data_IF_905095097440
#
_entry.id   IF_905095097440
#
_cell.length_a   1.000
_cell.length_b   1.000
_cell.length_c   1.000
_cell.angle_alpha   90.00
_cell.angle_beta   90.00
_cell.angle_gamma   90.00
#
_symmetry.space_group_name_H-M   'P 1'
#
loop_
_entity.id
_entity.type
_entity.pdbx_description
1 polymer ?
#
# COMPACT_ATOMS: atom_id res chain seq x y z
N UNK A 1 -26.33 8.21 -25.11
CA UNK A 1 -25.01 8.31 -25.52
C UNK A 1 -24.41 7.10 -25.36
N UNK A 2 -23.01 6.47 -25.98
CA UNK A 2 -22.02 5.71 -25.73
C UNK A 2 -20.63 5.81 -25.15
N UNK A 3 -20.50 5.31 -23.43
CA UNK A 3 -19.03 5.58 -23.22
C UNK A 3 -18.60 3.92 -23.39
N UNK A 4 -16.88 3.86 -24.13
CA UNK A 4 -16.18 2.83 -23.69
C UNK A 4 -15.25 3.24 -23.13
N UNK A 5 -15.15 2.43 -22.11
CA UNK A 5 -14.19 1.74 -20.83
C UNK A 5 -13.12 1.12 -21.01
N UNK A 6 -12.02 0.96 -20.19
CA UNK A 6 -10.54 0.42 -20.52
C UNK A 6 -10.27 0.34 -18.81
N UNK A 7 -10.52 -0.63 -18.43
CA UNK A 7 -9.64 -0.69 -17.24
C UNK A 7 -8.56 -1.84 -16.97
N UNK A 8 -7.11 -2.17 -16.71
CA UNK A 8 -6.19 -3.52 -16.74
C UNK A 8 -6.21 -4.21 -15.60
N UNK A 9 -6.72 -3.34 -13.97
CA UNK A 9 -6.22 -4.46 -12.70
C UNK A 9 -7.42 -3.73 -11.95
N UNK A 10 -7.50 -4.70 -10.76
CA UNK A 10 -8.55 -5.19 -9.94
C UNK A 10 -9.22 -3.88 -9.72
N UNK A 11 -8.12 -3.19 -9.29
CA UNK A 11 -8.64 -1.60 -8.35
C UNK A 11 -9.11 -1.07 -9.40
N UNK A 12 -9.27 -0.88 -10.39
CA UNK A 12 -9.52 0.09 -11.86
C UNK A 12 -10.69 -0.48 -12.25
N UNK A 13 -11.19 -1.65 -11.79
CA UNK A 13 -12.33 -2.08 -12.24
C UNK A 13 -12.99 -1.75 -10.69
N UNK A 14 -12.93 -1.93 -9.96
CA UNK A 14 -13.75 -1.14 -8.90
C UNK A 14 -14.28 0.33 -8.89
N UNK A 15 -13.05 1.16 -9.07
CA UNK A 15 -13.66 2.19 -9.38
C UNK A 15 -14.14 2.59 -10.85
N UNK A 16 -14.13 2.18 -11.43
CA UNK A 16 -14.66 1.84 -12.78
C UNK A 16 -16.44 1.71 -12.80
N UNK A 17 -16.35 0.67 -12.07
CA UNK A 17 -17.82 0.13 -11.46
C UNK A 17 -18.81 1.36 -10.61
N UNK A 18 -17.69 1.49 -9.85
CA UNK A 18 -18.80 2.86 -8.75
C UNK A 18 -18.74 3.96 -9.96
N UNK A 19 -18.03 4.41 -10.63
CA UNK A 19 -18.66 5.78 -11.33
C UNK A 19 -18.67 5.40 -12.49
N UNK A 20 -19.43 4.05 -12.80
CA UNK A 20 -20.54 3.53 -14.09
C UNK A 20 -22.34 3.78 -13.16
N UNK A 21 -21.79 2.96 -12.13
CA UNK A 21 -23.06 3.62 -11.20
C UNK A 21 -23.22 4.89 -11.07
N UNK A 22 -22.46 5.54 -10.64
CA UNK A 22 -22.57 7.25 -10.90
C UNK A 22 -23.40 7.96 -11.57
N UNK A 23 -22.80 7.37 -13.11
CA UNK A 23 -22.71 7.86 -14.24
C UNK A 23 -24.06 7.56 -14.33
N UNK A 24 -24.67 6.37 -14.29
CA UNK A 24 -26.31 5.98 -14.60
C UNK A 24 -27.28 6.46 -13.99
N UNK A 25 -26.84 6.82 -12.66
CA UNK A 25 -27.69 7.55 -11.81
C UNK A 25 -28.38 8.93 -12.44
N UNK A 26 -27.04 9.51 -13.18
CA UNK A 26 -27.18 10.89 -13.78
C UNK A 26 -27.95 10.65 -14.94
N UNK A 27 -27.86 9.82 -15.83
CA UNK A 27 -28.63 9.48 -17.18
C UNK A 27 -28.68 8.06 -16.72
N UNK A 28 -30.06 7.71 -16.77
CA UNK A 28 -30.20 5.99 -17.19
C UNK A 28 -29.88 5.53 -18.53
N UNK A 29 -29.93 6.66 -19.50
CA UNK A 29 -30.11 5.87 -21.49
C UNK A 29 -28.30 6.13 -21.70
N UNK A 30 -27.14 5.78 -20.50
CA UNK A 30 -26.05 5.97 -20.98
C UNK A 30 -26.07 4.41 -21.12
N UNK A 31 -25.25 4.13 -22.60
CA UNK A 31 -24.59 2.41 -22.78
C UNK A 31 -23.33 2.49 -22.47
N UNK A 32 -22.91 1.72 -21.90
CA UNK A 32 -21.38 1.15 -21.36
C UNK A 32 -21.26 0.05 -22.29
N UNK A 33 -19.79 0.22 -22.67
CA UNK A 33 -19.10 -0.68 -23.81
C UNK A 33 -17.89 -0.51 -23.06
N UNK A 34 -16.86 -1.89 -23.53
CA UNK A 34 -15.35 -2.09 -23.32
C UNK A 34 -14.79 -2.97 -22.55
N UNK A 35 -14.10 -3.04 -21.78
CA UNK A 35 -12.99 -4.03 -21.04
C UNK A 35 -12.94 -3.61 -19.54
N UNK A 36 -12.62 -4.42 -18.27
CA UNK A 36 -12.59 -4.09 -17.19
C UNK A 36 -12.46 -5.35 -16.69
N UNK A 37 -12.88 -5.51 -15.55
CA UNK A 37 -13.40 -6.59 -14.85
C UNK A 37 -14.33 -7.14 -14.19
N UNK A 38 -14.97 -8.15 -13.48
CA UNK A 38 -16.39 -8.54 -13.02
C UNK A 38 -17.46 -7.33 -12.83
N UNK A 39 -16.50 -6.42 -11.79
CA UNK A 39 -17.87 -5.57 -11.05
C UNK A 39 -18.44 -4.73 -12.27
N UNK A 40 -17.46 -4.34 -13.09
CA UNK A 40 -17.87 -3.11 -14.47
C UNK A 40 -18.40 -4.14 -15.14
N UNK A 41 -18.30 -5.17 -15.76
CA UNK A 41 -19.16 -6.43 -16.60
C UNK A 41 -20.05 -6.50 -15.88
N UNK A 42 -20.79 -6.97 -14.80
CA UNK A 42 -22.01 -6.72 -13.95
C UNK A 42 -23.00 -5.37 -14.22
N UNK A 43 -22.65 -4.57 -14.27
CA UNK A 43 -23.02 -3.12 -14.67
C UNK A 43 -23.48 -2.88 -16.07
N UNK A 44 -22.46 -3.46 -16.78
CA UNK A 44 -22.61 -2.90 -18.43
C UNK A 44 -23.24 -3.88 -19.02
N UNK A 45 -23.25 -5.43 -18.57
CA UNK A 45 -23.93 -6.44 -19.42
C UNK A 45 -23.06 -7.49 -19.95
N UNK A 46 -23.51 -8.38 -20.79
CA UNK A 46 -22.87 -8.95 -21.42
C UNK A 46 -21.78 -8.57 -22.56
N UNK A 47 -22.00 -7.40 -23.15
CA UNK A 47 -21.28 -6.82 -24.08
C UNK A 47 -19.85 -6.45 -23.72
N UNK A 48 -19.47 -6.41 -22.65
CA UNK A 48 -18.75 -6.23 -21.88
C UNK A 48 -17.41 -7.00 -21.59
N UNK A 49 -15.99 -6.79 -22.18
CA UNK A 49 -15.23 -7.68 -22.23
C UNK A 49 -14.58 -8.14 -20.56
N UNK A 50 -14.68 -9.02 -19.63
CA UNK A 50 -13.63 -9.58 -18.61
C UNK A 50 -12.40 -9.69 -19.07
N UNK A 51 -11.53 -9.00 -19.07
CA UNK A 51 -10.31 -9.35 -19.45
C UNK A 51 -8.95 -9.01 -17.95
N UNK A 52 -9.27 -8.83 -17.05
CA UNK A 52 -8.65 -8.36 -15.77
C UNK A 52 -7.47 -9.77 -15.28
N UNK A 53 -8.05 -10.96 -15.30
CA UNK A 53 -7.50 -12.10 -15.14
C UNK A 53 -5.96 -12.82 -15.55
N UNK A 54 -6.32 -12.05 -17.06
CA UNK A 54 -5.44 -12.33 -18.11
C UNK A 54 -4.63 -10.82 -17.97
N UNK A 55 -4.90 -9.81 -17.97
CA UNK A 55 -4.08 -8.65 -18.09
C UNK A 55 -3.67 -8.06 -16.78
N UNK A 56 -3.59 -8.80 -15.83
CA UNK A 56 -3.23 -9.08 -14.78
C UNK A 56 -1.65 -9.22 -14.67
N UNK A 57 -0.15 -8.79 -14.84
CA UNK A 57 0.59 -8.67 -14.96
C UNK A 57 1.32 -7.46 -14.09
N UNK A 58 2.60 -8.45 -13.33
CA UNK A 58 3.40 -8.54 -12.08
C UNK A 58 4.54 -7.84 -12.20
N UNK A 59 5.44 -7.82 -13.59
CA UNK A 59 6.56 -7.79 -13.83
C UNK A 59 7.16 -7.34 -15.05
N UNK A 60 8.36 -6.77 -15.26
CA UNK A 60 8.88 -6.55 -16.67
C UNK A 60 9.10 -7.41 -17.72
N UNK A 61 9.38 -9.35 -17.17
CA UNK A 61 9.50 -9.61 -17.69
C UNK A 61 7.81 -10.73 -17.77
N UNK A 62 7.26 -10.85 -17.75
CA UNK A 62 6.24 -11.14 -17.07
C UNK A 62 5.10 -10.87 -18.62
N UNK A 63 5.49 -8.98 -18.71
CA UNK A 63 5.17 -7.78 -20.13
C UNK A 63 6.08 -8.56 -21.24
N UNK A 64 7.26 -9.07 -21.21
CA UNK A 64 8.04 -9.64 -22.15
C UNK A 64 7.29 -10.74 -22.76
N UNK A 65 6.91 -11.62 -21.89
CA UNK A 65 6.92 -12.73 -22.08
C UNK A 65 5.14 -12.92 -22.83
N UNK A 66 3.86 -11.68 -22.26
CA UNK A 66 3.01 -11.83 -22.92
C UNK A 66 2.91 -10.82 -23.96
N UNK A 67 3.95 -10.05 -24.49
CA UNK A 67 3.47 -8.85 -25.14
C UNK A 67 3.01 -9.75 -26.77
N UNK A 68 2.59 -10.17 -26.80
CA UNK A 68 1.84 -11.04 -28.33
C UNK A 68 0.70 -10.60 -28.32
N UNK A 69 0.30 -11.44 -26.77
CA UNK A 69 -1.15 -11.28 -26.09
C UNK A 69 -1.54 -9.82 -25.67
N UNK A 70 -0.52 -8.36 -25.38
CA UNK A 70 -1.19 -7.09 -25.03
C UNK A 70 -1.07 -6.30 -26.59
N UNK A 71 -0.18 -7.29 -27.61
CA UNK A 71 -0.26 -6.04 -28.94
C UNK A 71 -1.62 -6.96 -29.53
N UNK A 72 -2.10 -7.97 -29.47
CA UNK A 72 -3.33 -8.49 -29.91
C UNK A 72 -4.68 -8.10 -29.49
N UNK A 73 -4.34 -7.45 -27.80
CA UNK A 73 -5.40 -6.93 -26.92
C UNK A 73 -5.36 -5.58 -27.43
N UNK A 74 -4.91 -4.83 -27.61
CA UNK A 74 -4.39 -3.19 -28.01
C UNK A 74 -5.42 -3.39 -29.42
N UNK A 75 -4.72 -4.31 -30.56
CA UNK A 75 -5.39 -4.43 -31.56
C UNK A 75 -6.68 -4.26 -31.94
N UNK A 76 -7.63 -5.29 -30.94
CA UNK A 76 -8.87 -5.50 -30.76
C UNK A 76 -9.34 -4.28 -30.18
N UNK A 77 -8.96 -3.66 -28.95
CA UNK A 77 -9.31 -2.58 -28.57
C UNK A 77 -9.64 -1.68 -29.44
N UNK A 78 -8.88 -1.14 -30.30
CA UNK A 78 -8.51 -0.16 -31.12
C UNK A 78 -9.83 -0.36 -32.19
N UNK A 79 -9.52 -1.68 -32.79
CA UNK A 79 -11.48 -1.88 -33.70
C UNK A 79 -12.50 -2.09 -33.27
N UNK A 80 -12.86 -2.06 -32.21
CA UNK A 80 -13.68 -2.50 -31.44
C UNK A 80 -14.25 -0.78 -30.99
N UNK A 81 -13.37 0.13 -30.83
CA UNK A 81 -14.34 1.51 -30.28
C UNK A 81 -14.14 1.87 -31.73
N UNK A 82 -13.78 1.54 -33.00
CA UNK A 82 -13.55 1.66 -33.88
C UNK A 82 -15.01 1.64 -34.85
N UNK A 83 -15.44 0.72 -34.67
CA UNK A 83 -16.67 0.01 -35.01
C UNK A 83 -17.76 0.33 -34.07
N UNK A 84 -17.43 0.65 -32.76
CA UNK A 84 -18.60 0.68 -31.88
C UNK A 84 -18.88 2.61 -31.86
N UNK A 85 -17.93 3.44 -32.27
CA UNK A 85 -17.61 5.05 -32.51
C UNK A 85 -18.58 5.46 -31.14
N UNK A 86 -17.68 5.36 -30.03
CA UNK A 86 -18.70 5.76 -28.85
C UNK A 86 -18.68 7.16 -28.41
N UNK A 87 -19.43 8.21 -27.73
CA UNK A 87 -19.08 9.48 -27.77
C UNK A 87 -17.92 9.79 -26.95
N UNK A 88 -17.37 9.15 -26.22
CA UNK A 88 -16.06 8.89 -25.00
C UNK A 88 -15.33 7.86 -25.32
N UNK A 89 -14.14 7.18 -24.93
CA UNK A 89 -13.11 6.86 -23.76
C UNK A 89 -12.61 6.99 -22.86
N UNK A 90 -13.05 6.33 -21.65
CA UNK A 90 -12.62 6.49 -20.61
C UNK A 90 -11.67 5.67 -19.75
N UNK A 91 -10.53 6.14 -20.02
CA UNK A 91 -9.57 5.00 -19.63
C UNK A 91 -8.94 5.14 -17.80
N UNK A 92 -9.14 3.92 -17.49
CA UNK A 92 -8.88 4.36 -15.92
C UNK A 92 -7.49 3.25 -15.89
N UNK A 93 -6.13 4.51 -14.70
CA UNK A 93 -5.31 4.00 -14.50
C UNK A 93 -4.02 3.19 -15.59
N UNK A 94 -3.54 2.24 -15.02
CA UNK A 94 -3.04 1.47 -16.31
C UNK A 94 -2.73 2.12 -17.57
N UNK A 95 -1.60 2.92 -16.86
CA UNK A 95 -0.85 3.90 -17.95
C UNK A 95 -0.22 3.63 -19.07
N UNK A 96 0.51 2.05 -18.63
CA UNK A 96 1.68 1.43 -19.81
C UNK A 96 0.69 1.18 -21.00
N UNK A 97 -1.03 0.42 -20.80
CA UNK A 97 -1.35 -0.08 -22.08
C UNK A 97 -2.38 1.78 -22.30
N UNK A 98 -3.07 2.13 -21.77
CA UNK A 98 -3.90 3.18 -21.73
C UNK A 98 -3.16 4.47 -22.32
N UNK A 99 -2.28 5.19 -21.99
CA UNK A 99 -1.63 5.78 -22.44
C UNK A 99 -0.99 5.79 -24.44
N UNK A 100 -1.10 4.28 -24.76
CA UNK A 100 -0.85 4.50 -25.75
C UNK A 100 -1.99 4.19 -26.26
N UNK A 101 -2.81 3.52 -26.16
CA UNK A 101 -4.41 3.82 -26.56
C UNK A 101 -4.75 4.93 -26.85
N UNK A 102 -4.80 5.88 -26.11
CA UNK A 102 -4.98 7.32 -25.89
C UNK A 102 -4.30 8.11 -27.68
N UNK A 103 -3.14 7.82 -27.42
CA UNK A 103 -2.46 8.36 -28.86
C UNK A 103 -2.58 7.55 -29.99
N UNK A 104 -2.92 6.30 -29.80
CA UNK A 104 -3.82 5.61 -30.98
C UNK A 104 -4.87 5.69 -31.79
N UNK A 105 -5.82 6.26 -30.87
CA UNK A 105 -7.28 7.26 -31.37
C UNK A 105 -7.33 8.42 -31.65
N UNK A 106 -5.90 9.25 -31.33
CA UNK A 106 -5.58 10.56 -31.48
C UNK A 106 -5.29 10.73 -32.96
N UNK A 107 -4.94 10.05 -33.40
CA UNK A 107 -4.14 9.51 -34.49
C UNK A 107 -4.93 8.85 -35.83
N UNK A 108 -6.50 8.65 -35.74
CA UNK A 108 -6.89 8.41 -36.26
C UNK A 108 -8.12 9.04 -36.77
N UNK A 109 -7.79 10.53 -36.14
CA UNK A 109 -8.78 11.61 -36.38
C UNK A 109 -10.64 11.08 -35.98
N UNK A 110 -10.47 10.18 -35.74
CA UNK A 110 -12.16 10.15 -34.83
C UNK A 110 -12.64 11.14 -33.82
N UNK A 111 -13.63 12.15 -33.67
CA UNK A 111 -13.89 12.67 -32.67
C UNK A 111 -14.30 12.02 -31.50
N UNK A 112 -13.59 11.50 -30.97
CA UNK A 112 -14.03 11.08 -29.41
C UNK A 112 -13.37 11.57 -28.19
N UNK A 113 -14.02 11.93 -27.60
CA UNK A 113 -13.40 12.43 -25.97
C UNK A 113 -12.48 11.80 -25.52
N UNK A 114 -11.68 11.80 -25.60
CA UNK A 114 -10.56 10.45 -24.55
C UNK A 114 -10.21 11.27 -22.97
N UNK A 115 -11.12 10.45 -21.75
CA UNK A 115 -10.90 11.11 -20.62
C UNK A 115 -10.14 10.03 -19.84
N UNK A 116 -9.15 10.77 -18.84
CA UNK A 116 -8.36 9.68 -18.21
C UNK A 116 -8.59 9.99 -16.76
N UNK A 117 -9.61 8.59 -16.35
CA UNK A 117 -9.49 8.69 -15.01
C UNK A 117 -8.69 8.04 -13.88
N UNK A 118 -8.52 8.34 -12.55
CA UNK A 118 -7.18 8.28 -11.84
C UNK A 118 -6.08 8.46 -12.81
N UNK A 119 -5.20 9.56 -12.82
CA UNK A 119 -3.83 9.96 -13.51
C UNK A 119 -2.97 9.57 -13.37
N UNK A 120 -2.31 9.16 -14.48
CA UNK A 120 -0.72 8.28 -14.33
C UNK A 120 0.10 9.24 -13.35
N UNK A 121 0.57 8.74 -12.10
CA UNK A 121 1.73 9.44 -11.39
C UNK A 121 3.12 9.94 -12.42
N UNK A 122 2.97 10.46 -13.43
CA UNK A 122 4.31 10.79 -14.45
C UNK A 122 4.89 12.09 -13.95
N UNK A 123 3.91 13.02 -12.52
CA UNK A 123 4.77 13.60 -12.36
C UNK A 123 5.71 13.39 -10.92
N UNK A 124 5.65 12.09 -10.61
CA UNK A 124 6.80 11.52 -10.20
C UNK A 124 8.32 11.24 -10.56
N UNK A 125 8.42 10.81 -11.99
CA UNK A 125 8.96 10.09 -13.15
C UNK A 125 9.33 10.46 -14.14
N UNK A 126 8.02 11.30 -14.95
CA UNK A 126 8.54 12.21 -16.19
C UNK A 126 7.55 13.06 -16.69
N UNK A 127 7.60 14.57 -15.56
CA UNK A 127 7.00 15.45 -16.19
C UNK A 127 6.46 15.88 -18.08
N UNK A 128 8.08 15.49 -18.56
CA UNK A 128 7.89 16.07 -19.86
C UNK A 128 6.62 15.14 -20.34
N UNK A 129 6.18 14.47 -19.79
CA UNK A 129 5.08 13.44 -20.62
C UNK A 129 3.51 14.11 -20.30
N UNK A 130 3.73 14.82 -19.59
CA UNK A 130 2.42 15.91 -19.33
C UNK A 130 2.31 16.60 -20.46
N UNK A 131 3.30 17.41 -21.22
CA UNK A 131 2.87 17.93 -22.49
C UNK A 131 2.49 16.94 -23.36
N UNK A 132 3.27 15.50 -23.68
CA UNK A 132 2.36 14.96 -24.10
C UNK A 132 1.23 14.23 -24.20
N UNK A 133 0.62 13.91 -22.90
CA UNK A 133 -0.65 13.53 -22.72
C UNK A 133 -1.66 14.95 -22.95
N UNK A 134 -1.59 16.36 -23.21
CA UNK A 134 -2.25 16.97 -23.54
C UNK A 134 -2.55 17.36 -25.25
N UNK A 135 -1.67 16.38 -25.87
CA UNK A 135 -1.94 16.60 -27.52
C UNK A 135 -2.63 15.29 -27.76
N UNK A 136 -3.23 14.53 -27.04
CA UNK A 136 -4.27 13.33 -26.47
C UNK A 136 -4.91 12.57 -25.96
N UNK A 137 -5.34 13.49 -24.58
CA UNK A 137 -6.38 13.41 -23.74
C UNK A 137 -6.89 14.85 -23.57
N UNK A 138 -8.51 14.81 -23.15
CA UNK A 138 -9.23 15.67 -23.83
C UNK A 138 -9.52 16.01 -22.32
N UNK A 139 -9.52 15.07 -21.69
CA UNK A 139 -9.99 15.61 -19.68
C UNK A 139 -9.06 14.54 -18.85
N UNK A 140 -8.38 14.86 -17.94
CA UNK A 140 -7.62 14.12 -16.59
C UNK A 140 -8.96 14.57 -15.13
N UNK A 141 -9.14 13.58 -15.03
CA UNK A 141 -10.05 13.59 -13.82
C UNK A 141 -9.09 12.87 -12.10
N UNK A 142 -8.30 13.98 -11.62
CA UNK A 142 -7.22 13.92 -10.86
C UNK A 142 -7.57 13.41 -9.51
N UNK A 143 -7.03 12.86 -8.82
CA UNK A 143 -7.24 12.17 -7.36
C UNK A 143 -6.62 12.67 -6.36
N UNK A 144 -5.28 13.83 -6.37
CA UNK A 144 -4.62 14.64 -5.85
C UNK A 144 -4.93 15.82 -6.06
N UNK A 145 -5.38 16.74 -5.65
CA UNK A 145 -5.66 18.47 -5.81
C UNK A 145 -4.05 19.10 -6.51
N UNK A 146 -2.85 18.64 -6.28
CA UNK A 146 -1.91 19.20 -7.13
C UNK A 146 -1.79 18.81 -8.03
N UNK A 147 -2.37 17.48 -8.52
CA UNK A 147 -2.39 17.27 -9.65
C UNK A 147 -3.02 18.29 -11.01
N UNK A 148 -4.03 19.08 -10.86
CA UNK A 148 -4.47 19.61 -11.25
C UNK A 148 -3.88 20.68 -11.91
N UNK A 149 -2.98 21.43 -10.75
CA UNK A 149 -2.40 22.35 -11.89
C UNK A 149 -0.84 22.28 -12.52
N UNK A 150 -0.73 21.04 -11.98
CA UNK A 150 0.85 20.13 -12.88
C UNK A 150 -0.22 20.35 -14.21
N UNK A 151 -1.00 19.34 -14.65
CA UNK A 151 -2.00 19.46 -15.66
C UNK A 151 -2.05 20.39 -16.32
N UNK A 152 -3.22 21.61 -15.82
CA UNK A 152 -3.51 22.76 -16.41
C UNK A 152 -2.26 23.46 -17.23
N UNK A 153 -0.66 23.44 -16.19
CA UNK A 153 0.37 24.27 -16.60
C UNK A 153 1.12 23.81 -17.89
N UNK A 154 0.17 22.85 -18.15
CA UNK A 154 0.57 22.06 -19.84
C UNK A 154 -0.45 22.07 -20.76
N UNK A 155 -1.30 22.69 -20.64
CA UNK A 155 -2.99 23.06 -21.17
C UNK A 155 -3.66 21.59 -21.36
N UNK A 156 -3.68 20.93 -20.24
CA UNK A 156 -4.33 19.76 -20.29
C UNK A 156 -5.56 19.91 -19.50
N UNK A 157 -6.64 19.73 -20.07
CA UNK A 157 -8.15 19.81 -18.71
C UNK A 157 -7.62 18.79 -17.99
N UNK A 158 -7.82 19.38 -16.65
CA UNK A 158 -7.50 18.82 -15.40
C UNK A 158 -8.46 19.29 -14.42
N UNK A 159 -9.72 18.29 -13.94
CA UNK A 159 -10.57 18.50 -12.91
C UNK A 159 -10.12 17.45 -11.49
N UNK A 160 -10.63 18.29 -10.32
CA UNK A 160 -10.19 17.29 -8.86
C UNK A 160 -10.45 16.82 -8.28
N UNK A 161 -11.19 15.31 -8.52
CA UNK A 161 -12.55 14.56 -8.26
C UNK A 161 -12.64 14.24 -7.01
N UNK A 162 -11.24 14.25 -6.75
CA UNK A 162 -11.36 13.65 -4.83
C UNK A 162 -10.68 12.05 -4.93
N UNK A 163 -10.48 11.51 -4.10
CA UNK A 163 -9.60 10.54 -3.92
C UNK A 163 -10.83 9.19 -3.49
N UNK A 164 -10.76 8.24 -5.08
CA UNK A 164 -11.84 7.00 -4.19
C UNK A 164 -11.93 6.39 -3.56
N UNK A 165 -10.56 6.16 -2.92
CA UNK A 165 -10.40 5.44 -1.93
C UNK A 165 -11.06 5.82 -0.32
N UNK A 166 -11.50 7.57 0.10
CA UNK A 166 -12.22 7.57 0.66
C UNK A 166 -13.32 6.91 0.74
N UNK A 167 -14.47 6.90 -0.43
CA UNK A 167 -15.46 6.51 -0.21
C UNK A 167 -16.12 5.04 0.19
N UNK A 168 -14.88 4.29 -0.25
CA UNK A 168 -14.73 2.88 0.11
C UNK A 168 -14.36 2.96 1.26
N UNK A 169 -13.25 3.52 1.73
CA UNK A 169 -13.15 3.08 3.42
C UNK A 169 -13.98 3.75 4.68
N UNK A 170 -14.65 4.50 3.87
CA UNK A 170 -15.62 5.07 4.99
C UNK A 170 -17.03 4.16 5.19
N UNK A 171 -17.06 3.50 3.98
CA UNK A 171 -17.88 2.12 4.35
C UNK A 171 -17.50 1.05 5.16
N UNK A 172 -16.17 1.23 5.62
CA UNK A 172 -15.70 0.13 6.22
C UNK A 172 -14.95 0.68 7.73
N UNK A 173 -15.42 2.07 7.94
CA UNK A 173 -14.89 2.64 9.39
C UNK A 173 -16.01 1.52 10.49
N UNK A 174 -15.48 1.04 11.49
CA UNK A 174 -15.98 0.01 12.55
C UNK A 174 -16.12 0.71 13.85
N UNK A 175 -16.75 1.35 14.90
CA UNK A 175 -16.57 1.66 16.42
C UNK A 175 -15.73 0.58 16.56
N UNK A 176 -14.38 1.05 17.63
CA UNK A 176 -13.69 0.03 17.87
C UNK A 176 -12.38 0.95 18.80
N UNK A 177 -12.34 0.29 19.88
CA UNK A 177 -10.73 1.16 20.67
C UNK A 177 -9.09 0.38 20.22
N UNK A 178 -8.38 0.87 19.79
CA UNK A 178 -7.21 0.78 19.55
C UNK A 178 -6.48 -0.28 20.80
N UNK A 179 -5.82 -1.26 20.62
CA UNK A 179 -5.49 -2.09 21.65
C UNK A 179 -3.67 -1.82 21.50
N UNK A 180 -4.00 -0.83 22.52
CA UNK A 180 -2.05 -0.74 23.17
C UNK A 180 -1.04 -1.31 22.70
N UNK A 181 -1.40 -3.00 22.71
CA UNK A 181 -0.26 -4.05 22.68
C UNK A 181 -0.28 -4.64 21.69
N UNK A 182 -1.07 -4.62 20.39
CA UNK A 182 -1.48 -4.80 19.04
C UNK A 182 -0.14 -4.23 18.21
N UNK A 183 0.18 -4.53 17.40
CA UNK A 183 0.95 -3.53 16.46
C UNK A 183 0.60 -4.75 14.93
N UNK A 184 0.38 -4.00 13.98
CA UNK A 184 0.07 -4.40 12.78
C UNK A 184 0.66 -4.21 11.68
N UNK A 185 0.92 -5.28 10.92
CA UNK A 185 2.03 -5.90 9.94
C UNK A 185 1.52 -5.79 8.37
N UNK A 186 1.29 -4.64 7.56
CA UNK A 186 1.09 -4.48 6.18
C UNK A 186 2.15 -5.30 5.08
N UNK A 187 2.79 -5.94 4.66
CA UNK A 187 3.84 -6.14 4.28
C UNK A 187 3.53 -5.99 2.40
N UNK A 188 2.78 -5.72 2.05
CA UNK A 188 2.25 -5.40 0.84
C UNK A 188 1.15 -6.65 0.33
N UNK A 189 0.73 -5.87 -0.93
CA UNK A 189 -0.36 -6.86 -1.47
C UNK A 189 0.54 -8.00 -2.94
N UNK A 190 1.65 -7.42 -3.16
CA UNK A 190 2.63 -8.36 -4.22
C UNK A 190 3.53 -9.83 -3.64
N UNK A 191 3.19 -10.49 -4.09
CA UNK A 191 4.41 -11.96 -3.82
C UNK A 191 5.52 -11.15 -3.27
N UNK A 192 6.07 -10.65 -4.49
CA UNK A 192 7.72 -9.95 -4.59
C UNK A 192 7.87 -9.34 -3.12
N UNK A 193 7.13 -8.27 -2.88
CA UNK A 193 6.93 -7.54 -1.49
C UNK A 193 6.70 -7.87 -0.40
N UNK A 194 6.03 -8.80 -0.82
CA UNK A 194 6.15 -9.98 0.77
C UNK A 194 7.08 -10.72 1.10
N UNK A 195 7.72 -11.13 -0.51
CA UNK A 195 9.16 -11.61 0.20
C UNK A 195 10.32 -11.02 0.91
N UNK A 196 10.89 -9.65 0.83
CA UNK A 196 11.56 -9.10 0.48
C UNK A 196 11.20 -8.02 1.95
N UNK A 197 9.60 -7.79 2.24
CA UNK A 197 9.83 -6.41 3.21
C UNK A 197 9.28 -7.65 4.42
N UNK A 198 8.46 -8.50 4.49
CA UNK A 198 7.92 -9.37 5.80
C UNK A 198 9.13 -9.76 6.66
N UNK A 199 9.92 -10.26 6.30
CA UNK A 199 11.47 -11.12 6.86
C UNK A 199 11.60 -9.82 7.75
N UNK A 200 11.71 -9.20 7.33
CA UNK A 200 12.16 -7.65 8.25
C UNK A 200 11.46 -7.53 9.27
N UNK A 201 10.25 -7.25 8.71
CA UNK A 201 9.38 -6.85 9.84
C UNK A 201 9.17 -7.85 10.67
N UNK A 202 9.17 -9.57 10.67
CA UNK A 202 9.40 -10.45 11.64
C UNK A 202 10.52 -10.09 12.52
N UNK A 203 11.74 -9.62 11.27
CA UNK A 203 12.99 -9.60 12.86
C UNK A 203 13.09 -8.28 13.59
N UNK A 204 11.83 -7.31 13.11
CA UNK A 204 11.74 -5.94 14.18
C UNK A 204 10.38 -6.64 15.05
N UNK A 205 9.62 -7.22 14.79
CA UNK A 205 8.58 -7.98 15.69
C UNK A 205 9.45 -8.30 17.06
N UNK A 206 10.56 -9.30 16.65
CA UNK A 206 11.35 -9.80 17.76
C UNK A 206 12.19 -8.79 18.55
N UNK A 207 12.34 -8.01 18.22
CA UNK A 207 13.13 -6.69 18.75
C UNK A 207 11.98 -6.39 19.69
N UNK A 208 10.88 -5.63 18.64
CA UNK A 208 10.14 -5.21 20.02
C UNK A 208 9.93 -6.43 20.72
N UNK A 209 9.33 -7.50 21.43
CA UNK A 209 8.92 -8.59 21.98
C UNK A 209 10.04 -9.22 23.03
N UNK A 210 11.28 -8.79 22.71
CA UNK A 210 12.34 -8.75 23.78
C UNK A 210 12.07 -7.22 24.88
N UNK A 211 11.84 -6.45 24.27
CA UNK A 211 11.55 -5.48 24.93
C UNK A 211 10.28 -5.38 26.00
N UNK A 212 9.40 -5.75 24.95
CA UNK A 212 8.38 -5.86 26.03
C UNK A 212 7.10 -7.30 25.41
N UNK A 213 7.25 -7.88 26.17
CA UNK A 213 6.87 -9.33 25.91
C UNK A 213 4.75 -9.31 25.85
N UNK A 214 4.54 -8.30 26.36
CA UNK A 214 2.91 -8.16 26.03
C UNK A 214 2.39 -8.05 24.34
N UNK A 215 3.20 -8.31 23.67
CA UNK A 215 2.78 -6.91 22.47
C UNK A 215 2.51 -8.37 21.31
N UNK A 216 1.43 -7.96 20.81
CA UNK A 216 0.87 -8.94 19.77
C UNK A 216 0.91 -8.72 18.29
N UNK A 217 1.03 -9.39 17.78
CA UNK A 217 1.26 -9.20 16.06
C UNK A 217 0.34 -9.55 15.11
N UNK A 218 -0.39 -8.41 14.09
CA UNK A 218 -1.51 -9.33 13.16
C UNK A 218 -0.77 -8.77 11.87
N UNK A 219 -0.91 -9.78 10.95
CA UNK A 219 -0.48 -9.50 9.37
C UNK A 219 -1.40 -9.65 8.85
N UNK A 220 -1.81 -8.35 8.21
CA UNK A 220 -3.10 -7.95 7.23
C UNK A 220 -1.79 -9.17 5.71
N UNK A 221 -2.72 -10.22 5.49
CA UNK A 221 -2.75 -10.83 3.96
C UNK A 221 -3.83 -10.48 3.07
N UNK A 222 -3.34 -10.09 1.64
CA UNK A 222 -4.43 -9.72 0.59
C UNK A 222 -4.85 -10.73 -0.36
N UNK A 223 -4.70 -12.26 0.00
CA UNK A 223 -5.18 -13.28 -0.27
C UNK A 223 -4.83 -14.40 0.62
N UNK A 224 -5.51 -15.71 0.35
CA UNK A 224 -5.15 -16.91 0.94
C UNK A 224 -3.90 -17.20 0.41
N UNK A 225 -3.17 -17.69 -1.08
CA UNK A 225 -2.09 -17.47 -1.23
C UNK A 225 -1.07 -16.96 -0.88
N UNK A 226 -1.17 -15.83 -0.74
CA UNK A 226 -0.21 -14.70 0.34
C UNK A 226 0.06 -15.27 1.89
N UNK A 227 -1.28 -15.48 2.49
CA UNK A 227 -0.98 -15.70 3.97
C UNK A 227 -0.29 -17.45 3.78
N UNK A 228 -0.73 -18.09 2.91
CA UNK A 228 0.10 -19.70 3.03
C UNK A 228 1.74 -19.23 2.93
N UNK A 229 1.99 -18.31 1.56
CA UNK A 229 3.35 -17.61 1.46
C UNK A 229 3.98 -17.15 2.64
N UNK A 230 3.02 -16.34 3.82
CA UNK A 230 3.28 -15.77 4.81
C UNK A 230 3.84 -16.89 6.11
N UNK A 231 2.71 -17.77 6.92
CA UNK A 231 3.08 -18.82 7.15
C UNK A 231 4.15 -19.68 7.22
N UNK A 232 4.31 -19.93 5.97
CA UNK A 232 5.97 -20.40 5.49
C UNK A 232 6.97 -19.61 6.04
N UNK A 233 6.93 -18.64 5.61
CA UNK A 233 8.17 -17.63 6.28
C UNK A 233 8.04 -17.87 7.73
N UNK A 234 7.09 -17.46 8.80
CA UNK A 234 6.97 -17.57 10.10
C UNK A 234 7.15 -18.73 10.46
N UNK A 235 6.74 -20.00 10.15
CA UNK A 235 7.07 -21.42 10.50
C UNK A 235 8.45 -21.85 10.94
N UNK A 236 9.77 -21.47 10.58
CA UNK A 236 11.01 -21.11 10.74
C UNK A 236 11.23 -20.57 12.21
N UNK A 237 10.72 -20.16 12.47
CA UNK A 237 10.74 -18.72 13.73
C UNK A 237 9.53 -19.48 14.75
N UNK A 238 9.03 -20.86 14.51
CA UNK A 238 8.26 -21.18 15.52
C UNK A 238 8.86 -22.50 16.32
N UNK A 239 9.49 -22.41 17.07
CA UNK A 239 9.93 -24.36 17.68
C UNK A 239 9.34 -25.28 17.39
N UNK A 240 9.64 -26.30 16.78
CA UNK A 240 9.62 -27.23 16.89
C UNK A 240 8.53 -28.01 18.16
N UNK A 241 7.55 -28.05 18.54
CA UNK A 241 6.81 -29.15 19.74
C UNK A 241 7.97 -29.91 19.41
N UNK A 242 8.62 -29.88 21.07
CA UNK A 242 9.34 -31.38 21.08
C UNK A 242 8.37 -32.35 20.65
N UNK A 243 8.96 -33.22 19.66
CA UNK A 243 8.10 -34.81 19.37
C UNK A 243 8.68 -35.84 20.15
N UNK A 244 7.48 -35.66 21.38
CA UNK A 244 7.66 -36.66 21.91
C UNK A 244 7.65 -38.13 21.53
N UNK A 245 8.60 -38.47 21.39
CA UNK A 245 8.80 -40.05 20.69
C UNK A 245 10.02 -40.52 21.98
N UNK A 246 9.45 -40.44 23.00
CA UNK A 246 10.35 -41.32 24.16
C UNK A 246 9.26 -42.86 23.99
N UNK A 247 9.92 -43.39 23.40
CA UNK A 247 9.58 -44.83 23.47
C UNK A 247 10.53 -45.33 25.13
N UNK A 248 9.59 -45.52 25.96
CA UNK A 248 9.82 -45.84 27.29
C UNK A 248 10.06 -47.22 27.08
N UNK A 249 10.96 -47.79 27.07
CA UNK A 249 11.22 -49.54 27.27
C UNK A 249 11.55 -49.39 29.00
N UNK A 250 10.13 -49.86 29.52
CA UNK A 250 9.94 -50.97 30.43
C UNK A 250 11.11 -51.62 30.83
N UNK A 251 12.53 -51.57 31.04
CA UNK A 251 13.09 -52.86 32.10
C UNK A 251 12.54 -52.76 33.14
N UNK A 252 11.54 -53.77 33.18
CA UNK A 252 11.55 -54.93 34.71
C UNK A 252 13.23 -55.06 35.60
N UNK A 253 13.44 -54.96 36.44
CA UNK A 253 14.58 -55.20 37.32
C UNK A 253 13.75 -55.41 38.91
N UNK A 254 14.23 -56.20 39.53
CA UNK A 254 13.27 -56.49 40.89
C UNK A 254 13.95 -55.79 42.04
N UNK A 255 13.58 -55.91 43.13
CA UNK A 255 13.18 -54.86 44.62
C UNK A 255 14.56 -55.97 45.33
N UNK A 256 15.27 -55.32 45.65
CA UNK A 256 16.18 -55.71 47.23
C UNK A 256 16.19 -54.27 48.26
N UNK A 257 15.54 -54.65 49.09
CA UNK A 257 15.19 -54.25 50.63
C UNK A 257 16.51 -53.10 51.29
N UNK A 258 15.64 -52.20 51.86
CA UNK A 258 16.60 -51.67 53.65
C UNK A 258 17.60 -50.83 53.60
N UNK A 259 18.15 -50.08 53.71
CA UNK A 259 17.81 -49.98 55.62
C UNK A 259 18.36 -48.22 56.11
N UNK A 260 17.66 -47.65 57.02
CA UNK A 260 17.89 -47.14 57.57
C UNK A 260 19.30 -46.25 57.70
N UNK A 261 18.86 -45.28 58.00
CA UNK A 261 19.94 -44.09 59.46
C UNK A 261 20.04 -42.73 58.98
N UNK A 262 19.76 -41.30 59.28
CA UNK A 262 19.76 -40.89 60.74
C UNK A 262 20.57 -39.61 60.21
N UNK A 263 20.64 -38.40 60.61
CA UNK A 263 21.16 -37.25 61.32
C UNK A 263 22.06 -36.27 60.66
N UNK A 264 20.90 -35.12 60.79
CA UNK A 264 21.01 -33.99 61.55
C UNK A 264 22.34 -33.07 61.50
N UNK A 265 22.12 -31.87 60.74
CA UNK A 265 22.75 -30.50 61.65
C UNK A 265 22.78 -29.23 60.91
N UNK A 266 22.06 -28.09 61.19
CA UNK A 266 22.39 -27.22 61.55
C UNK A 266 23.23 -26.21 61.35
N UNK A 267 23.20 -25.11 60.76
CA UNK A 267 24.57 -23.88 60.82
C UNK A 267 24.19 -22.62 60.02
N UNK A 268 23.21 -21.61 60.54
CA UNK A 268 23.51 -20.73 60.55
C UNK A 268 24.25 -19.70 59.40
N UNK A 269 23.52 -18.62 58.84
CA UNK A 269 23.28 -17.04 58.48
C UNK A 269 24.68 -16.61 58.82
N UNK A 270 25.39 -15.68 58.27
CA UNK A 270 25.66 -14.63 58.52
C UNK A 270 25.63 -13.64 57.20
N UNK A 271 25.12 -12.48 57.64
CA UNK A 271 24.63 -10.87 56.46
C UNK A 271 26.14 -10.38 56.92
N UNK A 272 26.72 -9.58 56.07
CA UNK A 272 27.11 -8.25 56.11
C UNK A 272 26.99 -7.68 55.36
N UNK A 273 26.82 -6.03 55.38
CA UNK A 273 26.83 -5.10 54.46
C UNK A 273 28.08 -3.88 54.84
N UNK A 274 28.13 -3.57 53.71
CA UNK A 274 28.70 -2.37 53.32
C UNK A 274 30.18 -2.20 53.65
N UNK A 275 30.77 -0.72 53.12
CA UNK A 275 30.48 0.52 52.27
C UNK A 275 31.25 0.91 50.78
N UNK A 276 30.27 1.84 50.47
CA UNK A 276 30.65 2.39 49.59
C UNK A 276 32.30 3.13 49.18
N UNK A 277 33.26 3.32 48.34
CA UNK A 277 33.85 4.69 47.40
C UNK A 277 34.04 4.30 46.30
N UNK A 278 34.01 5.60 45.64
CA UNK A 278 34.37 6.16 44.57
C UNK A 278 36.11 6.26 44.06
N UNK A 279 35.93 5.65 42.74
CA UNK A 279 37.00 6.44 42.60
C UNK A 279 37.00 6.38 40.50
N UNK A 280 37.81 7.33 40.11
CA UNK A 280 37.55 7.65 39.01
C UNK A 280 39.16 6.58 38.48
N UNK A 281 38.70 6.69 37.18
CA UNK A 281 39.80 6.18 35.88
C UNK A 281 39.48 6.20 34.53
N UNK A 282 40.45 6.70 33.98
CA UNK A 282 40.49 7.13 32.61
C UNK A 282 40.17 6.03 31.62
N UNK A 283 39.99 6.42 30.58
CA UNK A 283 39.55 5.43 28.98
C UNK A 283 40.09 4.63 28.50
N UNK A 284 40.32 3.42 28.17
CA UNK A 284 40.77 2.43 27.71
C UNK A 284 40.48 2.90 26.14
N UNK A 285 41.50 2.25 25.66
CA UNK A 285 41.66 2.65 23.28
C UNK A 285 40.87 1.34 23.14
N UNK A 286 40.16 2.54 22.05
CA UNK A 286 39.07 1.56 21.06
C UNK A 286 39.65 0.60 20.20
N UNK A 287 39.35 -0.94 20.29
CA UNK A 287 39.72 -1.96 19.81
C UNK A 287 38.60 -2.51 18.54
N UNK A 288 39.24 -2.34 17.63
CA UNK A 288 38.63 -2.54 16.00
C UNK A 288 37.75 -4.06 16.21
N UNK A 289 36.90 -4.39 16.55
CA UNK A 289 36.01 -5.41 16.00
C UNK A 289 34.64 -5.28 15.87
N UNK A 290 34.18 -5.70 14.76
CA UNK A 290 32.98 -5.78 14.07
C UNK A 290 32.53 -7.08 14.65
N UNK A 291 31.92 -7.29 15.93
CA UNK A 291 30.88 -8.15 15.98
C UNK A 291 29.59 -7.83 15.60
N UNK A 292 29.84 -8.70 14.69
CA UNK A 292 28.62 -9.25 14.02
C UNK A 292 27.25 -9.68 15.26
N UNK A 293 26.82 -8.88 15.84
CA UNK A 293 25.70 -9.62 16.88
C UNK A 293 24.93 -10.27 16.06
N UNK A 294 24.68 -11.46 16.29
CA UNK A 294 24.19 -13.05 15.57
C UNK A 294 23.03 -12.52 16.57
N UNK A 295 21.86 -11.64 16.61
CA UNK A 295 20.64 -11.65 17.27
C UNK A 295 19.92 -13.34 18.24
N UNK A 296 19.45 -13.52 19.03
CA UNK A 296 19.15 -14.71 19.03
C UNK A 296 18.23 -14.95 18.30
N UNK A 297 18.61 -16.49 17.82
CA UNK A 297 17.72 -16.77 16.87
C UNK A 297 16.50 -18.06 18.09
N UNK A 298 15.76 -17.52 18.84
CA UNK A 298 14.57 -18.26 19.24
C UNK A 298 13.41 -18.04 18.88
N UNK A 299 12.61 -18.86 19.45
CA UNK A 299 11.11 -18.74 18.81
C UNK A 299 10.57 -17.60 19.17
N UNK A 300 9.43 -17.15 18.25
CA UNK A 300 8.43 -15.94 18.84
C UNK A 300 7.43 -16.28 20.19
N UNK A 301 7.59 -15.63 21.54
CA UNK A 301 6.54 -15.84 22.67
C UNK A 301 5.16 -16.02 22.00
N UNK A 302 4.80 -15.50 21.43
CA UNK A 302 3.63 -15.53 20.63
C UNK A 302 3.37 -15.82 19.17
N UNK A 303 2.19 -16.41 18.26
CA UNK A 303 2.42 -16.45 17.03
C UNK A 303 1.85 -15.66 16.25
N UNK A 304 2.55 -14.65 15.50
CA UNK A 304 1.97 -14.29 14.42
C UNK A 304 0.86 -14.31 14.07
N UNK A 305 -0.15 -13.69 13.87
CA UNK A 305 -2.00 -13.96 13.77
C UNK A 305 -1.86 -13.63 12.35
N UNK A 306 -2.46 -14.19 11.59
CA UNK A 306 -2.07 -13.71 9.69
C UNK A 306 -3.93 -13.58 9.71
N UNK A 307 -3.91 -12.34 9.27
CA UNK A 307 -5.62 -12.64 8.84
C UNK A 307 -5.81 -11.99 7.27
N UNK A 308 -6.67 -12.97 6.62
CA UNK A 308 -6.71 -12.55 5.16
C UNK A 308 -8.30 -11.32 5.32
N UNK A 309 -8.23 -10.28 4.29
CA UNK A 309 -9.29 -9.74 3.72
C UNK A 309 -9.95 -8.54 4.69
N UNK A 310 -8.60 -8.52 5.94
CA UNK A 310 -9.19 -7.46 7.24
C UNK A 310 -8.41 -6.34 7.20
N UNK A 311 -7.94 -6.00 6.41
CA UNK A 311 -6.49 -4.56 6.48
C UNK A 311 -7.31 -3.49 7.17
N UNK A 312 -8.49 -3.51 6.66
CA UNK A 312 -9.44 -1.85 7.23
C UNK A 312 -9.52 -2.25 8.51
N UNK A 313 -10.45 -3.84 9.48
CA UNK A 313 -10.46 -3.41 10.37
C UNK A 313 -9.51 -3.64 11.25
N UNK A 314 -8.36 -4.48 10.52
CA UNK A 314 -6.76 -4.45 11.97
C UNK A 314 -6.16 -2.85 11.72
N UNK A 315 -6.62 -2.23 10.61
CA UNK A 315 -5.68 -0.39 10.83
C UNK A 315 -6.45 0.17 11.91
N UNK A 316 -7.69 -0.12 12.19
CA UNK A 316 -8.59 0.25 12.85
C UNK A 316 -8.14 -0.16 14.62
N UNK A 317 -7.98 -1.47 14.49
CA UNK A 317 -7.54 -1.91 15.93
C UNK A 317 -6.10 -1.99 16.64
N UNK A 318 -5.09 -1.90 15.26
CA UNK A 318 -3.97 -1.81 15.65
C UNK A 318 -3.43 -0.67 16.23
N UNK A 319 -2.49 -0.47 17.21
CA UNK A 319 -2.01 0.91 18.28
C UNK A 319 -1.13 1.22 16.90
N UNK A 320 -0.14 0.71 16.40
CA UNK A 320 1.11 1.04 15.69
C UNK A 320 1.54 0.28 14.56
N UNK A 321 1.47 0.90 13.27
CA UNK A 321 1.82 -0.10 11.96
C UNK A 321 3.05 -0.26 11.63
N UNK A 322 3.59 -0.97 11.33
CA UNK A 322 4.61 -1.28 10.07
C UNK A 322 4.12 -1.37 8.65
N UNK A 323 4.21 -0.64 7.83
CA UNK A 323 3.21 -0.55 6.64
C UNK A 323 4.44 -0.57 5.15
N UNK A 324 4.09 -1.13 4.47
CA UNK A 324 4.61 -0.96 3.35
C UNK A 324 4.38 -0.16 2.28
N UNK A 325 5.25 0.74 1.77
CA UNK A 325 4.64 1.79 0.72
C UNK A 325 4.09 1.30 -0.36
N UNK A 326 3.04 2.14 -0.58
CA UNK A 326 1.85 1.87 -1.16
C UNK A 326 0.85 2.85 -0.85
N UNK A 327 -0.55 1.92 -1.55
CA UNK A 327 -1.93 2.85 -1.18
C UNK A 327 -2.36 2.77 0.31
N UNK A 328 -1.48 1.40 0.75
CA UNK A 328 -1.58 0.56 2.50
C UNK A 328 -1.67 1.98 3.49
N UNK A 329 -0.88 2.35 2.74
CA UNK A 329 -0.23 3.70 3.71
C UNK A 329 -1.04 4.71 4.00
N UNK A 330 -2.03 5.76 2.68
CA UNK A 330 -3.17 6.33 2.86
C UNK A 330 -4.32 5.70 3.77
N UNK A 331 -4.54 4.35 3.77
CA UNK A 331 -5.63 3.54 4.13
C UNK A 331 -5.50 3.74 5.81
N UNK A 332 -3.99 3.56 6.13
CA UNK A 332 -3.79 3.50 7.76
C UNK A 332 -3.39 5.07 8.23
N UNK A 333 -3.39 5.96 7.26
CA UNK A 333 -3.29 7.63 7.60
C UNK A 333 -4.71 8.00 7.91
N UNK A 334 -5.48 7.07 6.83
CA UNK A 334 -7.29 7.51 6.94
C UNK A 334 -7.86 7.01 7.97
N UNK A 335 -7.44 6.22 8.44
CA UNK A 335 -7.81 5.28 9.94
C UNK A 335 -7.13 5.74 11.11
N UNK A 336 -6.30 6.63 10.95
CA UNK A 336 -5.74 7.72 11.71
C UNK A 336 -4.87 6.49 12.97
N UNK A 337 -4.62 5.12 12.17
CA UNK A 337 -3.32 4.75 12.66
C UNK A 337 -1.72 4.80 12.54
N UNK A 338 -1.05 5.30 13.78
CA UNK A 338 0.22 5.82 13.36
C UNK A 338 1.16 4.93 12.80
N UNK A 339 2.04 5.35 12.06
CA UNK A 339 3.04 3.61 11.60
C UNK A 339 4.24 4.54 11.21
N UNK A 340 5.26 3.50 10.23
CA UNK A 340 6.51 3.57 10.23
C UNK A 340 6.32 3.06 8.74
N UNK A 341 7.00 3.65 7.81
CA UNK A 341 7.07 2.98 6.11
C UNK A 341 7.98 2.07 5.71
N UNK A 342 8.12 1.36 5.20
CA UNK A 342 9.17 0.33 4.68
C UNK A 342 8.97 0.34 3.59
N UNK A 343 10.04 0.62 2.23
CA UNK A 343 10.37 0.35 1.01
C UNK A 343 11.31 -0.62 0.66
N UNK A 344 11.57 -1.76 -0.29
CA UNK A 344 12.12 -2.86 -0.63
C UNK A 344 11.79 -3.29 -1.95
N UNK A 345 12.44 -2.80 -2.56
CA UNK A 345 12.98 -3.36 -4.30
C UNK A 345 13.56 -4.27 -4.55
N UNK A 346 14.11 -4.67 -5.83
CA UNK A 346 15.39 -5.26 -6.04
C UNK A 346 16.58 -4.27 -6.44
N UNK A 347 17.50 -4.66 -6.00
CA UNK A 347 18.99 -3.45 -5.98
C UNK A 347 18.48 -2.87 -7.88
N UNK A 348 18.77 -3.54 -8.91
CA UNK A 348 18.70 -3.35 -10.13
C UNK A 348 17.08 -1.90 -10.07
N UNK A 349 16.42 -2.31 -9.83
CA UNK A 349 15.05 -1.55 -9.75
C UNK A 349 15.10 -0.39 -9.51
N UNK A 350 15.90 -0.36 -7.72
CA UNK A 350 16.18 0.66 -6.95
C UNK A 350 17.26 1.71 -7.45
N UNK A 351 18.33 1.13 -8.32
CA UNK A 351 19.24 2.00 -9.05
C UNK A 351 18.33 2.79 -10.12
N UNK A 352 17.62 2.05 -10.56
CA UNK A 352 17.40 2.51 -12.07
C UNK A 352 15.70 3.60 -11.41
N UNK A 353 15.37 3.52 -10.91
CA UNK A 353 14.36 4.39 -10.19
C UNK A 353 15.02 5.58 -9.30
N UNK A 354 16.05 5.39 -8.65
CA UNK A 354 16.84 6.46 -7.90
C UNK A 354 17.32 7.93 -9.36
N UNK A 355 17.78 6.93 -10.67
CA UNK A 355 18.31 7.70 -11.51
C UNK A 355 17.22 8.75 -12.17
N UNK A 356 15.73 8.39 -12.02
CA UNK A 356 14.32 8.74 -12.95
C UNK A 356 13.34 9.26 -11.96
N UNK A 357 13.50 9.29 -10.57
CA UNK A 357 12.07 9.47 -9.64
C UNK A 357 12.89 10.45 -8.86
N UNK A 358 12.30 11.65 -9.02
CA UNK A 358 12.86 12.90 -8.49
C UNK A 358 11.72 13.65 -7.49
N UNK A 359 11.50 12.59 -6.47
CA UNK A 359 10.70 13.48 -5.15
C UNK A 359 11.42 13.17 -4.05
N UNK A 360 10.98 13.89 -2.89
CA UNK A 360 11.56 13.74 -1.82
C UNK A 360 11.67 12.66 -1.19
N UNK A 361 10.16 12.49 -1.00
CA UNK A 361 10.20 10.90 -0.27
C UNK A 361 9.49 10.07 -1.40
N UNK A 362 9.22 9.00 -0.93
CA UNK A 362 8.32 7.77 -1.29
C UNK A 362 7.06 7.09 -0.96
N UNK A 363 6.49 7.77 0.63
CA UNK A 363 5.43 6.93 1.18
C UNK A 363 4.60 8.48 0.47
N UNK A 364 3.57 8.46 0.34
CA UNK A 364 2.20 8.58 -0.12
C UNK A 364 2.11 9.69 0.83
N UNK A 365 1.90 10.13 2.06
CA UNK A 365 1.38 10.49 2.94
C UNK A 365 2.37 11.65 3.19
N UNK A 366 3.78 11.55 2.88
CA UNK A 366 5.09 12.04 3.24
C UNK A 366 4.78 13.22 2.13
N UNK A 367 4.64 12.74 0.97
CA UNK A 367 4.75 13.26 -0.48
C UNK A 367 3.82 14.57 -0.15
N UNK A 368 2.46 14.16 -0.10
CA UNK A 368 1.23 15.20 0.32
C UNK A 368 1.66 15.98 1.39
N UNK A 369 1.94 15.65 2.27
CA UNK A 369 2.33 16.96 3.52
C UNK A 369 3.35 17.90 2.74
N UNK A 370 4.41 17.21 2.08
CA UNK A 370 5.88 17.64 1.66
C UNK A 370 6.59 17.80 3.00
N UNK A 371 6.81 16.99 4.31
CA UNK A 371 7.26 16.91 4.96
C UNK A 371 7.58 15.22 5.53
N UNK A 372 8.45 14.84 6.23
CA UNK A 372 8.05 13.24 6.83
C UNK A 372 7.35 13.54 7.88
N UNK A 373 6.10 13.11 7.27
CA UNK A 373 5.06 12.90 8.69
C UNK A 373 5.32 11.39 9.50
N UNK A 374 5.42 9.98 8.25
CA UNK A 374 5.75 8.91 8.63
C UNK A 374 7.18 9.05 8.48
N UNK A 375 8.27 7.96 9.72
CA UNK A 375 9.61 7.68 9.25
C UNK A 375 9.58 6.81 8.03
N UNK A 376 10.39 6.43 7.31
CA UNK A 376 10.79 5.64 5.80
C UNK A 376 12.00 4.90 6.26
N UNK A 377 11.76 4.25 5.81
CA UNK A 377 13.05 3.05 5.94
C UNK A 377 13.19 2.39 4.58
N UNK A 378 13.83 2.96 3.67
CA UNK A 378 14.22 2.56 2.15
C UNK A 378 15.25 1.71 2.05
N UNK A 379 15.26 0.36 1.16
CA UNK A 379 15.95 -0.29 1.15
C UNK A 379 17.36 -0.57 2.23
N UNK A 380 18.32 -0.21 2.27
CA UNK A 380 19.41 -0.59 3.58
C UNK A 380 19.11 0.41 4.69
N UNK A 381 18.64 1.12 4.19
CA UNK A 381 18.39 1.86 6.10
C UNK A 381 16.63 0.83 6.82
N UNK A 382 16.09 -0.10 5.82
CA UNK A 382 15.19 -0.61 6.35
C UNK A 382 15.54 -1.99 7.51
N UNK A 383 16.37 -1.77 8.45
CA UNK A 383 16.70 -2.47 9.44
C UNK A 383 15.88 -2.31 10.47
N UNK A 384 15.79 -3.99 11.21
CA UNK A 384 14.84 -4.50 11.96
C UNK A 384 15.12 -3.31 13.34
N UNK A 385 16.28 -2.83 13.99
CA UNK A 385 16.88 -2.37 15.07
C UNK A 385 16.16 -1.14 14.89
N UNK A 386 16.39 -0.33 13.96
CA UNK A 386 15.78 1.09 13.23
C UNK A 386 14.65 0.81 13.20
N UNK A 387 13.47 0.38 12.88
CA UNK A 387 12.34 -0.10 12.66
C UNK A 387 11.57 -0.08 14.16
N UNK A 388 12.02 -1.33 15.00
CA UNK A 388 11.60 -1.37 16.33
C UNK A 388 11.99 -0.24 16.95
N UNK A 389 12.70 0.91 17.04
CA UNK A 389 13.05 1.87 17.53
C UNK A 389 12.14 2.86 17.37
N UNK A 390 11.81 3.44 16.13
CA UNK A 390 10.64 3.95 15.67
C UNK A 390 9.10 3.76 16.11
N UNK A 391 9.04 2.51 15.80
CA UNK A 391 8.09 1.55 16.47
C UNK A 391 7.60 1.85 18.24
N UNK A 392 8.60 1.50 18.61
CA UNK A 392 8.53 2.14 20.20
C UNK A 392 8.46 3.23 20.24
N UNK A 393 8.83 4.53 19.76
CA UNK A 393 9.10 6.09 20.39
C UNK A 393 7.18 6.04 19.64
N UNK A 394 6.99 5.76 18.84
CA UNK A 394 4.97 5.86 18.15
C UNK A 394 4.30 5.62 19.55
N UNK A 395 5.13 4.21 20.07
CA UNK A 395 3.88 3.57 21.34
C UNK A 395 4.01 4.40 22.66
N UNK A 396 5.45 4.86 23.31
CA UNK A 396 5.82 5.65 24.00
C UNK A 396 5.27 7.04 24.18
N UNK A 397 5.64 7.68 23.04
CA UNK A 397 5.79 9.33 22.95
C UNK A 397 4.59 9.60 22.31
N UNK A 398 3.43 10.15 23.24
CA UNK A 398 2.31 10.41 23.11
C UNK A 398 2.55 11.77 22.16
N UNK A 399 2.80 12.72 22.22
CA UNK A 399 3.75 13.85 21.77
C UNK A 399 3.38 13.44 20.10
N UNK A 400 4.53 12.98 19.68
CA UNK A 400 5.10 12.06 18.43
C UNK A 400 4.13 11.59 17.82
N UNK A 401 3.30 10.98 18.12
CA UNK A 401 1.65 10.14 18.03
C UNK A 401 0.76 10.96 17.99
N UNK A 402 0.76 12.15 18.51
CA UNK A 402 -0.59 12.96 18.25
C UNK A 402 -0.50 13.99 16.94
N UNK A 403 0.73 14.10 16.85
CA UNK A 403 1.39 15.07 15.85
C UNK A 403 1.16 14.47 14.35
N UNK A 404 1.69 13.05 14.52
CA UNK A 404 1.11 12.20 13.25
C UNK A 404 0.12 12.11 13.10
N UNK A 405 -0.94 11.38 14.21
CA UNK A 405 -2.40 11.71 13.80
C UNK A 405 -3.12 12.99 13.44
N UNK A 406 -2.93 13.91 13.85
CA UNK A 406 -2.86 15.71 13.10
C UNK A 406 -2.46 15.61 11.86
N UNK A 407 -1.21 15.19 11.29
CA UNK A 407 -1.10 15.74 10.26
C UNK A 407 -1.70 14.54 9.53
N UNK A 408 -1.96 13.54 9.46
CA UNK A 408 -3.14 12.45 9.05
C UNK A 408 -4.02 13.06 8.61
N UNK A 409 -4.75 13.91 9.42
CA UNK A 409 -6.38 14.17 9.54
C UNK A 409 -5.82 15.78 8.23
N UNK A 410 -4.70 16.19 8.54
CA UNK A 410 -4.85 17.11 7.91
C UNK A 410 -4.57 16.33 6.02
N UNK A 411 -3.96 15.52 6.13
CA UNK A 411 -3.64 15.03 4.64
C UNK A 411 -4.74 14.50 3.96
N UNK A 412 -5.51 13.79 5.05
CA UNK A 412 -7.34 13.16 4.29
C UNK A 412 -8.15 14.53 4.10
N UNK A 413 -8.38 14.73 4.80
CA UNK A 413 -9.10 16.29 4.16
C UNK A 413 -8.61 16.75 3.00
N UNK A 414 -7.45 17.58 2.80
CA UNK A 414 -6.93 17.34 1.15
C UNK A 414 -7.66 16.28 0.17
N UNK A 415 -8.32 15.23 0.42
CA UNK A 415 -8.30 13.88 -0.76
C UNK A 415 -9.79 14.12 -1.41
N UNK A 416 -10.58 15.43 -0.85
CA UNK A 416 -12.29 15.57 -1.11
C UNK A 416 -12.64 14.63 -0.45
N UNK A 417 -12.88 14.58 0.71
CA UNK A 417 -14.21 13.76 1.28
C UNK A 417 -14.57 12.44 0.17
N UNK A 418 -15.84 11.96 0.77
CA UNK A 418 -17.13 10.91 -0.50
C UNK A 418 -17.35 11.58 -1.72
N UNK A 419 -17.83 10.87 -2.75
CA UNK A 419 -18.84 11.01 -3.90
C UNK A 419 -17.28 11.72 -4.99
N UNK A 420 -16.48 11.23 -4.33
CA UNK A 420 -15.44 11.32 -5.66
C UNK A 420 -16.18 10.39 -7.19
N UNK A 421 -16.25 9.54 -7.25
CA UNK A 421 -17.27 8.52 -8.12
C UNK A 421 -18.55 9.65 -8.71
N UNK A 422 -19.16 10.61 -8.09
CA UNK A 422 -20.19 11.03 -8.54
C UNK A 422 -19.84 12.26 -9.14
N UNK A 423 -18.45 12.89 -8.37
CA UNK A 423 -18.37 14.52 -9.52
C UNK A 423 -17.19 13.74 -11.01
N UNK A 424 -17.00 12.71 -10.64
CA UNK A 424 -15.81 12.21 -11.93
C UNK A 424 -17.31 11.85 -12.73
N UNK A 425 -18.24 11.63 -12.69
CA UNK A 425 -19.30 11.09 -13.63
C UNK A 425 -19.87 12.73 -14.11
N UNK A 426 -20.27 13.92 -12.92
CA UNK A 426 -20.81 14.68 -13.26
C UNK A 426 -19.46 15.58 -14.59
N UNK A 427 -18.14 15.25 -14.29
CA UNK A 427 -17.40 16.20 -14.87
C UNK A 427 -16.66 15.42 -16.56
N UNK A 428 -17.39 13.83 -16.60
CA UNK A 428 -17.45 13.77 -17.92
C UNK A 428 -18.45 13.81 -18.61
N UNK A 429 -19.89 14.12 -18.19
CA UNK A 429 -21.17 14.41 -18.52
C UNK A 429 -21.01 15.72 -19.39
N UNK A 430 -20.25 16.94 -18.61
CA UNK A 430 -19.95 17.87 -18.97
C UNK A 430 -18.88 18.08 -19.69
N UNK A 431 -17.96 17.49 -20.08
CA UNK A 431 -17.05 17.60 -20.90
C UNK A 431 -17.60 16.70 -22.70
N UNK A 432 -18.80 16.16 -22.21
CA UNK A 432 -19.50 15.13 -23.27
C UNK A 432 -20.09 16.42 -23.67
N UNK A 433 -20.83 17.55 -23.04
CA UNK A 433 -21.97 18.50 -23.25
C UNK A 433 -21.16 20.03 -24.24
N UNK A 434 -20.20 19.68 -23.72
CA UNK A 434 -18.93 20.87 -23.92
C UNK A 434 -18.66 20.60 -25.64
N UNK A 435 -18.46 19.22 -25.47
CA UNK A 435 -17.99 18.48 -27.15
C UNK A 435 -18.62 18.91 -28.52
N UNK A 436 -20.00 19.30 -28.22
CA UNK A 436 -20.80 19.59 -29.21
C UNK A 436 -20.68 20.85 -29.92
N UNK A 437 -19.98 21.95 -29.28
CA UNK A 437 -19.32 23.17 -29.89
C UNK A 437 -18.09 23.47 -30.66
N UNK A 438 -18.30 23.73 -31.84
CA UNK A 438 -17.15 24.03 -32.58
C UNK A 438 -16.44 25.29 -32.24
N UNK A 439 -15.26 24.99 -31.72
CA UNK A 439 -14.23 25.99 -31.32
C UNK A 439 -13.68 26.88 -29.66
N UNK A 440 -13.28 26.41 -29.03
CA UNK A 440 -12.48 27.03 -27.85
C UNK A 440 -10.98 26.96 -28.38
N UNK A 441 -10.76 28.34 -28.02
CA UNK A 441 -9.36 28.41 -27.87
C UNK A 441 -8.93 28.06 -26.12
N UNK A 442 -7.73 27.58 -25.41
CA UNK A 442 -8.24 27.25 -23.96
C UNK A 442 -7.86 28.97 -23.21
N UNK A 443 -9.23 28.45 -23.14
CA UNK A 443 -9.41 29.82 -21.95
C UNK A 443 -9.34 28.85 -20.34
N UNK A 444 -8.61 29.24 -19.65
CA UNK A 444 -8.22 29.40 -18.34
C UNK A 444 -9.22 29.94 -17.25
N UNK A 445 -10.05 29.29 -16.88
CA UNK A 445 -11.14 29.67 -15.84
C UNK A 445 -9.86 29.54 -14.14
N UNK A 446 -9.31 30.67 -14.07
CA UNK A 446 -8.63 30.81 -12.59
C UNK A 446 -9.70 30.85 -11.38
N UNK A 447 -9.24 29.45 -10.62
CA UNK A 447 -9.62 29.01 -9.76
C UNK A 447 -8.55 30.42 -8.69
N UNK A 448 -8.97 30.63 -7.88
CA UNK A 448 -8.98 31.88 -6.92
C UNK A 448 -7.53 30.91 -6.11
N UNK A 449 -6.13 31.95 -6.04
CA UNK A 449 -5.01 31.57 -5.71
C UNK A 449 -4.80 31.24 -4.25
N UNK A 450 -4.49 29.93 -4.07
CA UNK A 450 -3.84 29.64 -2.72
C UNK A 450 -2.63 30.50 -1.86
N UNK A 451 -2.64 31.22 -1.22
CA UNK A 451 -2.13 31.63 -0.83
C UNK A 451 -0.92 30.95 0.17
N UNK A 452 0.32 31.01 -0.34
CA UNK A 452 1.28 30.82 0.57
C UNK A 452 1.89 31.17 1.60
N UNK A 453 1.64 30.95 3.28
CA UNK A 453 2.82 30.69 4.16
C UNK A 453 2.44 29.42 4.74
#
# INVERSE_FOLDING_TARGET
MTIYFVAGEVSADNHGAALMRSLRRLDPELKFIGRGGPQMQQIAGAQFKNWIGDAAVLGLWEVLRKYGYFREQFRQTLSEIQESKPDAVVLIDYPGFNLRLARALRRQSQIQKTIYYISPQVWAWNRGRIKKMARFIDLVLCIFPFETDLYAASGLHAVFVGHPMIERLETQKIETYRDQNLIGLFPGSRSREVRKIFPVMIEAARRLLQLNPTLRFQVAAASEQLADQMRKMVAPHLDPLPSGRGEAKVETEPNESLDQRSASSKGKVKMQVAPNESSHQAPLPLSRGEERVRGPKGPLPHPIEIAVGQTAAMMQHAFVGIVASGTAALEAAYFGMPFVLIYKVAWPTYVAARLVVNVDFLGMPNLLAAKEVAPEFIQHEAKPDAIAKAVRLLMEDSLARHRMISDFDAIISKLGGTGASERSAQAILEELKEGRSPGRPGGVETAAPWSTR
#
